data_IF_010829522986
#
_entry.id   IF_010829522986
#
_cell.length_a   1.000
_cell.length_b   1.000
_cell.length_c   1.000
_cell.angle_alpha   90.00
_cell.angle_beta   90.00
_cell.angle_gamma   90.00
#
_symmetry.space_group_name_H-M   'P 1'
#
loop_
_entity.id
_entity.type
_entity.pdbx_description
1 polymer ?
#
# COMPACT_ATOMS: atom_id res chain seq x y z
N UNK A 1 -4.51 25.52 4.55
CA UNK A 1 -4.92 24.87 5.72
C UNK A 1 -4.16 24.18 6.19
N UNK A 2 -3.71 24.27 7.71
CA UNK A 2 -2.57 23.61 8.24
C UNK A 2 -3.23 22.26 9.41
N UNK A 3 -2.72 21.01 8.80
CA UNK A 3 -2.79 19.59 9.10
C UNK A 3 -2.88 19.96 10.93
N UNK A 4 -3.79 19.14 12.05
CA UNK A 4 -3.22 19.58 13.14
C UNK A 4 -2.39 18.54 13.13
N UNK A 5 -1.11 18.95 13.47
CA UNK A 5 0.14 18.54 14.32
C UNK A 5 -0.79 17.69 15.80
N UNK A 6 -1.22 16.55 15.85
CA UNK A 6 -1.29 16.06 17.29
C UNK A 6 -0.03 15.50 17.59
N UNK A 7 0.19 16.33 18.45
CA UNK A 7 0.97 16.49 19.62
C UNK A 7 1.14 14.94 20.43
N UNK A 8 1.97 14.00 19.92
CA UNK A 8 1.72 12.65 20.31
C UNK A 8 2.52 11.90 22.16
N UNK A 9 1.42 13.55 22.91
CA UNK A 9 1.63 13.50 24.15
C UNK A 9 0.66 13.78 25.24
N UNK A 10 -0.13 12.98 24.52
CA UNK A 10 -1.55 12.69 25.32
C UNK A 10 -1.43 11.26 25.93
N UNK A 11 -1.42 11.55 27.67
CA UNK A 11 -1.53 10.34 27.98
C UNK A 11 -2.68 9.04 28.21
N UNK A 12 -3.78 9.69 27.32
CA UNK A 12 -4.49 8.57 26.94
C UNK A 12 -3.86 7.80 25.66
N UNK A 13 -3.46 8.10 25.12
CA UNK A 13 -2.62 7.38 23.70
C UNK A 13 -1.56 6.79 24.44
N UNK A 14 -0.44 6.97 25.77
CA UNK A 14 0.47 6.63 26.29
C UNK A 14 -0.12 5.14 27.17
N UNK A 15 -0.99 5.43 28.08
CA UNK A 15 -1.91 4.68 28.66
C UNK A 15 -2.62 3.56 27.39
N UNK A 16 -3.19 3.86 26.42
CA UNK A 16 -3.76 2.76 25.50
C UNK A 16 -2.31 1.80 25.18
N UNK A 17 -1.50 2.42 24.58
CA UNK A 17 -0.65 2.16 23.94
C UNK A 17 0.28 0.66 25.63
N UNK A 18 -0.05 1.00 26.80
CA UNK A 18 0.86 0.55 27.98
C UNK A 18 -0.47 -1.00 27.89
N UNK A 19 -1.59 -0.58 27.76
CA UNK A 19 -3.10 -1.31 28.01
C UNK A 19 -2.92 -2.66 27.30
N UNK A 20 -2.35 -2.04 25.75
CA UNK A 20 -1.92 -2.62 24.36
C UNK A 20 -1.21 -4.04 24.80
N UNK A 21 0.12 -3.37 25.61
CA UNK A 21 0.80 -4.11 25.90
C UNK A 21 0.71 -5.36 26.84
N UNK A 22 -0.41 -5.60 27.54
CA UNK A 22 -0.97 -6.27 29.06
C UNK A 22 -1.83 -6.72 28.22
N UNK A 23 -2.69 -6.59 27.01
CA UNK A 23 -3.90 -7.42 26.39
C UNK A 23 -3.18 -8.52 26.68
N UNK A 24 -4.25 -10.06 27.07
CA UNK A 24 -3.62 -11.25 26.91
C UNK A 24 -3.87 -11.43 25.16
N UNK A 25 -2.84 -12.33 24.57
CA UNK A 25 -2.67 -12.80 23.69
C UNK A 25 -3.38 -14.03 23.47
N UNK A 26 -3.94 -14.16 22.06
CA UNK A 26 -5.07 -14.73 21.50
C UNK A 26 -4.25 -15.74 20.81
N UNK A 27 -4.34 -17.16 21.36
CA UNK A 27 -3.46 -18.50 20.90
C UNK A 27 -4.38 -18.20 20.22
N UNK A 28 -3.03 -18.28 18.43
CA UNK A 28 -4.21 -18.70 16.98
C UNK A 28 -3.57 -19.60 16.47
N UNK A 29 -3.91 -20.61 15.79
CA UNK A 29 -3.28 -21.38 14.94
C UNK A 29 -2.76 -20.63 13.28
N UNK A 30 -1.79 -20.89 12.82
CA UNK A 30 -1.46 -20.82 11.19
C UNK A 30 -2.42 -20.94 10.31
N UNK A 31 -3.66 -21.82 10.76
CA UNK A 31 -4.28 -21.83 9.75
C UNK A 31 -5.91 -21.77 10.04
N UNK A 32 -5.51 -21.29 11.11
CA UNK A 32 -7.45 -20.06 11.42
C UNK A 32 -7.71 -18.70 10.26
N UNK A 33 -8.37 -18.54 10.26
CA UNK A 33 -9.42 -17.43 9.04
C UNK A 33 -8.50 -16.08 10.28
N UNK A 34 -7.56 -15.40 9.28
CA UNK A 34 -7.65 -14.18 9.19
C UNK A 34 -8.17 -12.88 8.73
N UNK A 35 -8.46 -13.53 7.65
CA UNK A 35 -9.15 -12.03 6.87
C UNK A 35 -10.26 -12.56 6.00
N UNK A 36 -11.02 -12.16 5.37
CA UNK A 36 -11.90 -12.40 4.38
C UNK A 36 -12.37 -11.65 3.40
N UNK A 37 -11.88 -11.36 2.23
CA UNK A 37 -11.64 -10.57 1.04
C UNK A 37 -13.00 -10.92 0.13
N UNK A 38 -13.71 -9.87 -0.22
CA UNK A 38 -14.93 -10.72 -0.92
C UNK A 38 -14.48 -10.01 -2.21
N UNK A 39 -14.77 -11.00 -3.90
CA UNK A 39 -14.55 -10.49 -4.70
C UNK A 39 -15.97 -10.24 -5.57
N UNK A 40 -15.96 -9.37 -6.70
CA UNK A 40 -17.07 -9.11 -7.01
C UNK A 40 -17.72 -10.73 -7.99
N UNK A 41 -17.23 -11.86 -8.30
CA UNK A 41 -18.02 -13.07 -8.50
C UNK A 41 -17.97 -12.91 -10.20
N UNK A 42 -17.83 -14.34 -10.62
CA UNK A 42 -18.04 -13.91 -12.72
C UNK A 42 -19.25 -14.17 -12.66
N UNK A 43 -20.46 -14.44 -11.62
CA UNK A 43 -21.77 -14.53 -11.86
C UNK A 43 -22.59 -13.55 -11.27
N UNK A 44 -21.93 -12.53 -10.69
CA UNK A 44 -22.87 -11.34 -10.06
C UNK A 44 -22.73 -11.26 -8.75
N UNK A 45 -22.60 -12.33 -8.17
CA UNK A 45 -22.51 -12.85 -6.79
C UNK A 45 -21.41 -12.94 -5.56
N UNK A 46 -21.14 -11.77 -4.98
CA UNK A 46 -19.85 -11.20 -4.32
C UNK A 46 -19.41 -12.90 -3.39
N UNK A 47 -18.38 -13.65 -3.74
CA UNK A 47 -17.67 -14.59 -3.20
C UNK A 47 -16.29 -13.86 -1.90
N UNK A 48 -16.98 -14.43 -0.65
CA UNK A 48 -16.26 -14.29 0.40
C UNK A 48 -15.11 -15.02 0.41
N UNK A 49 -13.59 -14.80 -0.34
CA UNK A 49 -12.45 -15.66 0.46
C UNK A 49 -12.11 -15.82 1.67
N UNK A 50 -12.07 -16.91 2.03
CA UNK A 50 -11.53 -16.79 3.53
C UNK A 50 -10.13 -16.84 3.45
N UNK A 51 -9.09 -16.13 4.34
CA UNK A 51 -7.92 -16.14 3.97
C UNK A 51 -7.21 -16.37 5.68
N UNK A 52 -6.18 -17.36 5.73
CA UNK A 52 -5.54 -18.06 6.92
C UNK A 52 -4.49 -17.18 6.95
N UNK A 53 -3.85 -17.04 8.61
CA UNK A 53 -2.50 -15.78 9.03
C UNK A 53 -1.60 -16.49 7.61
N UNK A 54 -1.29 -18.17 7.41
CA UNK A 54 -0.36 -18.62 6.42
C UNK A 54 -0.97 -18.04 5.21
N UNK A 55 -1.48 -17.66 4.77
CA UNK A 55 -2.09 -17.21 3.58
C UNK A 55 -1.20 -15.89 3.21
N UNK A 56 -1.75 -14.94 4.41
CA UNK A 56 -1.41 -13.89 4.59
C UNK A 56 0.64 -13.47 4.79
N UNK A 57 0.97 -13.92 5.38
CA UNK A 57 1.87 -13.89 5.79
C UNK A 57 3.06 -14.60 5.09
N UNK A 58 2.29 -15.69 4.67
CA UNK A 58 3.58 -16.54 2.93
C UNK A 58 3.86 -15.40 2.20
N UNK A 59 2.22 -15.15 1.38
CA UNK A 59 2.22 -14.13 0.61
C UNK A 59 2.77 -12.71 0.08
N UNK A 60 2.97 -12.13 1.49
CA UNK A 60 3.96 -10.86 1.87
C UNK A 60 5.09 -11.29 1.98
N UNK A 61 5.64 -12.32 2.60
CA UNK A 61 7.11 -12.93 2.39
C UNK A 61 7.70 -13.17 0.81
N UNK A 62 6.57 -13.83 0.46
CA UNK A 62 7.14 -13.42 -1.47
C UNK A 62 7.34 -12.66 -2.08
N UNK A 63 6.52 -11.33 -1.58
CA UNK A 63 6.05 -9.93 -1.99
C UNK A 63 7.62 -9.56 -1.50
N UNK A 64 8.00 -9.65 -0.54
CA UNK A 64 9.29 -9.34 0.52
C UNK A 64 10.42 -9.61 -0.35
N UNK A 65 10.45 -10.99 -0.84
CA UNK A 65 11.63 -11.73 -1.74
C UNK A 65 11.37 -11.59 -3.08
N UNK A 66 10.26 -10.96 -3.39
CA UNK A 66 10.69 -10.17 -4.90
C UNK A 66 10.88 -8.62 -5.45
N UNK A 67 10.28 -8.01 -4.44
CA UNK A 67 10.03 -6.79 -4.57
C UNK A 67 11.55 -6.08 -3.53
N UNK A 68 12.46 -5.65 -4.19
CA UNK A 68 13.76 -5.56 -3.36
C UNK A 68 13.83 -3.72 -2.14
N UNK A 69 12.83 -4.52 -1.35
CA UNK A 69 12.43 -3.30 -0.22
C UNK A 69 13.03 -3.55 1.04
N UNK A 70 13.79 -2.60 1.60
CA UNK A 70 14.27 -2.80 2.74
C UNK A 70 13.67 -1.52 3.77
N UNK A 71 14.34 -1.86 5.05
CA UNK A 71 13.97 -0.56 5.85
C UNK A 71 14.38 1.04 5.90
N UNK A 72 15.23 0.95 4.61
CA UNK A 72 15.13 2.49 4.21
C UNK A 72 14.22 2.96 3.06
N UNK A 73 13.48 2.26 2.92
CA UNK A 73 12.03 2.71 2.15
C UNK A 73 10.74 2.66 3.28
N UNK A 74 10.07 3.81 1.87
CA UNK A 74 8.89 4.48 2.33
C UNK A 74 7.54 4.06 1.50
N UNK A 75 6.92 2.61 2.15
CA UNK A 75 5.84 2.57 1.35
C UNK A 75 4.53 4.09 1.07
N UNK A 76 3.93 4.65 0.56
CA UNK A 76 3.11 5.41 0.33
C UNK A 76 1.99 4.43 -0.52
N UNK A 77 0.67 4.24 0.32
CA UNK A 77 -0.14 3.12 0.17
C UNK A 77 -1.49 4.31 0.27
N UNK A 78 -2.07 4.25 -0.60
CA UNK A 78 -3.45 4.93 -1.40
C UNK A 78 -4.71 3.86 -1.71
N UNK A 79 -3.91 2.77 -1.64
CA UNK A 79 -4.83 1.24 -2.30
C UNK A 79 -5.67 0.97 -1.06
N UNK A 80 -7.35 0.58 -1.40
CA UNK A 80 -7.91 0.56 -0.08
C UNK A 80 -7.36 -1.44 0.51
N UNK A 81 -7.27 -1.30 1.82
CA UNK A 81 -6.64 -2.44 2.44
C UNK A 81 -8.29 -3.63 2.66
N UNK A 82 -9.22 -3.57 1.96
CA UNK A 82 -10.40 -4.18 1.79
C UNK A 82 -10.03 -5.05 0.87
N UNK A 83 -9.02 -4.84 -0.12
CA UNK A 83 -8.87 -5.20 -1.41
C UNK A 83 -7.23 -5.90 -1.27
N UNK A 84 -7.52 -7.15 -1.87
CA UNK A 84 -6.14 -8.11 -1.73
C UNK A 84 -4.53 -7.26 -2.34
N UNK A 85 -4.59 -6.17 -3.09
CA UNK A 85 -3.53 -5.57 -3.82
C UNK A 85 -3.06 -4.63 -2.55
N UNK A 86 -3.90 -3.35 -2.03
CA UNK A 86 -4.17 -2.91 -1.04
C UNK A 86 -3.78 -3.49 0.58
N UNK A 87 -3.89 -4.76 0.66
CA UNK A 87 -4.10 -5.16 2.08
C UNK A 87 -2.29 -6.00 1.97
N UNK A 88 -2.10 -6.50 1.23
CA UNK A 88 -1.10 -7.45 0.66
C UNK A 88 0.41 -6.55 0.61
N UNK A 89 0.11 -5.73 -0.53
CA UNK A 89 1.51 -4.80 -0.96
C UNK A 89 1.41 -3.80 -0.11
N UNK A 90 -0.28 -2.77 0.32
CA UNK A 90 0.03 -1.74 0.98
C UNK A 90 0.25 -1.47 2.25
N UNK A 91 0.23 -2.53 2.75
CA UNK A 91 0.23 -3.23 4.28
C UNK A 91 0.51 -3.98 5.11
N UNK A 92 0.33 -5.35 4.54
CA UNK A 92 1.24 -6.50 5.51
C UNK A 92 2.49 -7.02 5.20
N UNK A 93 2.75 -6.49 4.07
CA UNK A 93 3.99 -6.56 3.27
C UNK A 93 5.20 -5.84 3.87
N UNK A 94 4.84 -4.47 3.84
CA UNK A 94 5.97 -3.43 4.85
C UNK A 94 5.38 -3.67 6.13
N UNK A 95 4.98 -4.11 6.73
CA UNK A 95 4.78 -4.21 8.01
C UNK A 95 5.40 -5.49 8.71
N UNK A 96 5.40 -6.55 7.92
CA UNK A 96 6.34 -8.04 8.15
C UNK A 96 7.75 -7.33 7.32
N UNK A 97 8.07 -6.57 6.51
CA UNK A 97 9.30 -6.23 6.15
C UNK A 97 10.06 -4.83 6.84
N UNK A 98 9.49 -4.26 8.16
CA UNK A 98 9.72 -3.29 9.14
C UNK A 98 10.07 -2.15 8.19
N UNK A 99 8.94 -2.27 7.29
CA UNK A 99 9.49 -0.58 6.40
C UNK A 99 8.24 0.16 6.62
N UNK A 100 8.79 1.39 7.01
CA UNK A 100 7.18 2.25 7.46
C UNK A 100 6.16 2.96 6.13
N UNK A 101 5.25 2.73 6.52
CA UNK A 101 3.93 3.27 5.90
C UNK A 101 3.61 4.33 6.12
N UNK A 102 3.27 5.53 5.17
CA UNK A 102 2.35 6.59 5.18
C UNK A 102 1.04 6.08 4.19
N UNK A 103 -0.46 5.97 4.90
CA UNK A 103 -1.50 5.42 4.50
C UNK A 103 -2.28 6.88 4.10
N UNK A 104 -2.75 6.80 2.87
CA UNK A 104 -3.66 8.02 2.32
C UNK A 104 -5.23 7.75 2.23
N UNK A 105 -6.18 8.20 2.50
CA UNK A 105 -7.72 7.36 2.48
C UNK A 105 -8.20 7.03 1.23
N UNK A 106 -7.38 8.16 0.08
CA UNK A 106 -8.19 8.09 -1.52
C UNK A 106 -6.71 8.19 -2.22
N UNK A 107 -7.03 7.05 -3.54
CA UNK A 107 -6.42 7.35 -4.63
C UNK A 107 -6.72 8.42 -5.49
N UNK A 108 -7.80 8.62 -5.60
CA UNK A 108 -8.76 10.11 -6.42
C UNK A 108 -8.41 11.23 -6.30
N UNK A 109 -7.16 11.56 -5.53
CA UNK A 109 -7.03 12.76 -4.95
C UNK A 109 -5.64 12.54 -5.92
N UNK A 110 -5.72 13.38 -7.36
CA UNK A 110 -5.14 13.38 -8.39
C UNK A 110 -4.02 14.10 -8.00
N UNK A 111 -4.27 15.30 -7.42
CA UNK A 111 -3.34 16.36 -7.22
C UNK A 111 -2.98 16.41 -5.57
N UNK A 112 -3.22 15.96 -5.17
CA UNK A 112 -2.97 15.83 -3.41
C UNK A 112 -1.50 14.69 -3.25
N UNK A 113 -2.52 13.73 -3.77
CA UNK A 113 -0.84 12.34 -4.13
C UNK A 113 -0.04 12.86 -4.23
N UNK A 114 0.46 13.71 -5.46
CA UNK A 114 1.86 13.67 -5.64
C UNK A 114 2.44 14.63 -4.53
N UNK A 115 1.91 15.48 -4.25
CA UNK A 115 2.42 16.34 -3.29
C UNK A 115 2.99 15.85 -2.21
N UNK A 116 1.89 14.80 -1.38
CA UNK A 116 2.13 14.23 -0.51
C UNK A 116 3.41 13.07 -0.40
N UNK A 117 3.54 12.14 -1.56
CA UNK A 117 4.32 11.64 -1.96
C UNK A 117 6.11 12.34 -1.68
N UNK A 118 5.93 13.42 -2.34
CA UNK A 118 6.99 14.57 -2.21
C UNK A 118 7.38 15.10 -0.44
N UNK A 119 6.01 15.36 -0.27
CA UNK A 119 6.86 15.67 1.36
C UNK A 119 6.79 14.55 2.31
N UNK A 120 6.51 13.45 2.09
CA UNK A 120 6.85 12.43 3.21
C UNK A 120 7.99 11.24 2.47
N UNK A 121 8.81 11.97 1.85
CA UNK A 121 9.71 11.39 0.68
C UNK A 121 9.94 9.77 0.73
N UNK A 122 8.45 9.43 0.16
CA UNK A 122 8.11 8.27 -0.31
C UNK A 122 9.19 7.80 -1.12
N UNK A 123 9.09 5.75 -1.24
CA UNK A 123 10.40 5.32 -2.17
C UNK A 123 9.86 4.42 -2.83
N UNK A 124 8.43 4.06 -2.47
CA UNK A 124 7.79 3.01 -2.84
C UNK A 124 6.02 3.12 -3.19
N UNK A 125 5.26 3.10 -4.39
CA UNK A 125 4.27 3.23 -4.74
C UNK A 125 3.98 2.28 -5.03
N UNK A 126 2.58 2.10 -4.83
CA UNK A 126 1.65 0.67 -5.28
C UNK A 126 -0.17 1.88 -5.96
N UNK A 127 -0.04 1.13 -7.06
CA UNK A 127 -1.57 1.87 -7.99
C UNK A 127 -1.76 0.89 -9.13
N UNK A 128 -2.73 1.51 -10.00
CA UNK A 128 -3.28 1.03 -11.08
C UNK A 128 -2.79 1.78 -12.09
N UNK A 129 -3.09 1.04 -13.53
CA UNK A 129 -3.08 2.60 -14.79
C UNK A 129 -3.46 3.83 -14.41
N UNK A 130 -4.85 3.41 -13.82
CA UNK A 130 -6.10 4.59 -13.78
C UNK A 130 -4.94 5.65 -13.00
N UNK A 131 -5.07 5.41 -11.90
CA UNK A 131 -4.53 6.17 -10.82
C UNK A 131 -3.09 6.89 -11.08
N UNK A 132 -2.18 5.86 -11.24
CA UNK A 132 -0.44 6.27 -12.06
C UNK A 132 -0.31 7.81 -13.02
N UNK A 133 -1.75 7.06 -14.15
CA UNK A 133 -2.15 8.29 -15.21
C UNK A 133 -2.40 9.46 -14.47
N UNK A 134 -3.55 9.81 -13.83
CA UNK A 134 -3.99 10.67 -12.90
C UNK A 134 -2.95 11.36 -12.26
N UNK A 135 -2.73 10.70 -11.67
CA UNK A 135 -1.20 11.09 -10.71
C UNK A 135 0.07 11.97 -11.58
N UNK A 136 0.46 11.13 -12.68
CA UNK A 136 1.40 11.83 -13.77
C UNK A 136 0.48 13.14 -14.95
N UNK A 137 -1.04 13.61 -14.39
CA UNK A 137 -1.45 14.46 -15.07
C UNK A 137 -1.12 15.72 -14.26
N UNK A 138 -1.25 15.69 -12.90
CA UNK A 138 -1.11 16.35 -11.86
C UNK A 138 0.22 17.12 -11.26
N UNK A 139 1.10 15.90 -11.40
CA UNK A 139 2.57 15.93 -10.83
C UNK A 139 3.49 17.13 -11.40
N UNK A 140 4.15 17.64 -10.53
CA UNK A 140 5.32 18.13 -10.67
C UNK A 140 6.17 17.40 -10.78
N UNK A 141 7.21 17.39 -11.92
CA UNK A 141 8.91 16.64 -12.22
C UNK A 141 9.14 15.96 -10.75
N UNK A 142 9.14 17.03 -9.74
CA UNK A 142 9.58 16.69 -8.72
C UNK A 142 8.77 15.83 -7.16
N UNK A 143 7.81 15.76 -7.96
CA UNK A 143 6.94 15.33 -6.79
C UNK A 143 7.47 13.45 -6.38
N UNK A 144 7.82 13.15 -7.59
CA UNK A 144 8.32 11.53 -7.60
C UNK A 144 9.70 11.74 -7.32
N UNK A 145 10.37 11.98 -7.32
CA UNK A 145 12.01 12.22 -7.22
C UNK A 145 12.56 11.25 -6.20
N UNK A 146 11.75 10.98 -5.55
CA UNK A 146 12.10 10.26 -4.12
C UNK A 146 11.79 8.70 -4.47
N UNK A 147 10.75 8.06 -5.25
CA UNK A 147 10.09 7.24 -5.76
C UNK A 147 11.06 6.54 -6.46
N UNK A 148 12.02 5.15 -6.08
CA UNK A 148 12.55 4.13 -7.00
C UNK A 148 11.91 2.93 -7.31
N UNK A 149 10.38 2.82 -6.75
CA UNK A 149 9.94 1.84 -7.57
C UNK A 149 8.40 1.96 -7.19
N UNK A 150 7.76 1.73 -8.63
CA UNK A 150 6.11 1.89 -8.55
C UNK A 150 5.90 1.04 -9.09
N UNK A 151 4.62 0.15 -8.45
CA UNK A 151 4.31 -1.55 -8.99
C UNK A 151 2.96 -1.43 -9.10
N UNK A 152 2.10 -1.42 -10.29
CA UNK A 152 1.10 -1.27 -10.61
C UNK A 152 0.48 -2.54 -11.16
N UNK A 153 -0.66 -3.03 -10.27
CA UNK A 153 -1.55 -3.97 -10.62
C UNK A 153 -3.07 -4.21 -10.54
N UNK A 154 -3.68 -4.98 -10.63
CA UNK A 154 -5.08 -5.00 -10.95
C UNK A 154 -6.00 -4.43 -12.43
N UNK A 155 -5.34 -3.84 -13.07
CA UNK A 155 -5.16 -3.55 -14.64
C UNK A 155 -4.15 -3.48 -15.45
N UNK A 156 -4.23 -3.56 -16.37
CA UNK A 156 -2.70 -4.14 -17.47
C UNK A 156 -2.52 -2.38 -17.50
N UNK A 157 -1.16 -1.94 -17.16
CA UNK A 157 -0.28 -0.94 -17.35
C UNK A 157 -0.32 -0.59 -19.07
N UNK A 158 -0.87 0.33 -19.20
CA UNK A 158 -0.50 0.96 -20.84
C UNK A 158 0.62 1.50 -21.01
N UNK A 159 1.44 1.33 -22.68
CA UNK A 159 2.15 1.66 -23.26
C UNK A 159 2.64 2.95 -22.82
N UNK A 160 1.30 3.83 -23.05
CA UNK A 160 1.80 5.31 -22.96
C UNK A 160 1.56 5.48 -21.21
N UNK A 161 1.42 4.95 -20.52
CA UNK A 161 1.70 5.18 -18.89
C UNK A 161 3.08 5.48 -18.63
N UNK A 162 3.59 3.85 -18.86
CA UNK A 162 5.04 3.63 -18.78
C UNK A 162 5.56 4.55 -19.67
N UNK A 163 5.98 5.04 -20.79
CA UNK A 163 6.58 6.31 -21.95
C UNK A 163 6.46 7.32 -20.81
N UNK A 164 5.06 7.75 -20.46
CA UNK A 164 4.92 9.28 -19.27
C UNK A 164 5.79 9.32 -17.81
N UNK A 165 6.13 7.72 -17.60
CA UNK A 165 6.89 7.62 -16.45
C UNK A 165 8.26 8.10 -16.76
N UNK A 166 8.44 6.79 -17.57
CA UNK A 166 10.45 6.87 -17.68
C UNK A 166 10.50 7.98 -18.10
N UNK A 167 10.05 8.93 -19.38
CA UNK A 167 10.22 10.34 -19.79
C UNK A 167 10.40 11.44 -18.70
N UNK A 168 9.11 11.41 -18.17
CA UNK A 168 9.25 12.25 -17.22
C UNK A 168 9.90 12.55 -15.86
N UNK A 169 9.89 11.21 -15.42
CA UNK A 169 10.05 11.41 -13.49
C UNK A 169 11.26 10.68 -13.89
N UNK A 170 11.94 9.72 -14.62
CA UNK A 170 13.04 8.70 -14.97
C UNK A 170 12.32 7.06 -14.28
N UNK A 171 10.79 6.94 -13.67
CA UNK A 171 10.62 5.76 -13.27
C UNK A 171 10.22 4.62 -14.07
N UNK A 172 11.00 3.44 -13.91
CA UNK A 172 9.76 2.29 -14.55
C UNK A 172 8.93 1.42 -13.92
N UNK A 173 7.84 1.70 -14.31
CA UNK A 173 6.87 0.87 -13.50
C UNK A 173 6.95 -0.61 -13.69
N UNK A 174 6.77 -1.14 -12.79
CA UNK A 174 6.76 -2.79 -12.71
C UNK A 174 5.46 -3.20 -12.67
N UNK A 175 4.82 -4.09 -13.22
CA UNK A 175 3.81 -4.89 -13.10
C UNK A 175 3.61 -5.92 -12.02
N UNK A 176 2.45 -5.72 -11.24
CA UNK A 176 2.22 -7.37 -10.54
C UNK A 176 0.82 -7.79 -10.54
N UNK A 177 0.86 -8.94 -11.00
CA UNK A 177 -0.41 -9.90 -11.07
C UNK A 177 -0.52 -10.88 -9.65
N UNK A 178 -2.23 -10.68 -9.58
CA UNK A 178 -2.75 -11.34 -8.08
C UNK A 178 -4.06 -11.15 -7.93
N UNK A 179 -4.06 -12.56 -7.30
CA UNK A 179 -6.05 -12.55 -7.42
C UNK A 179 -6.43 -12.97 -6.44
N UNK A 180 -7.29 -12.88 -5.01
CA UNK A 180 -7.91 -13.04 -4.45
C UNK A 180 -8.05 -14.46 -3.64
#
# INVERSE_FOLDING_TARGET
HSFPTRRSSDLSDKIAGFRAGIAPRIARSANDPAVILFTSGSEGTPKGVVLSHRNILANAAQALARVDANANDKVFNVLPVFHSFGLTGGMMMPILGGIPIFMYPSPLHYRIVPELIYQTGATILFGTDTFLTGYARSAHAYDFRTLRLVIAGAEAVKERTRQVYMERYGIRILEGYGVT
#
